data_IF_304996672557
#
_entry.id   IF_304996672557
#
_cell.length_a   1.000
_cell.length_b   1.000
_cell.length_c   1.000
_cell.angle_alpha   90.00
_cell.angle_beta   90.00
_cell.angle_gamma   90.00
#
_symmetry.space_group_name_H-M   'P 1'
#
loop_
_entity.id
_entity.type
_entity.pdbx_description
1 polymer ?
#
# COMPACT_ATOMS: atom_id res chain seq x y z
N UNK A 1 -2.83 -3.58 2.89
CA UNK A 1 -4.46 -3.10 3.02
C UNK A 1 -5.12 -2.10 2.32
N UNK A 2 -4.83 -1.17 1.84
CA UNK A 2 -5.44 0.11 0.88
C UNK A 2 -5.39 -0.09 -0.12
N UNK A 3 -4.72 -0.68 -0.26
CA UNK A 3 -4.69 -0.67 -2.21
C UNK A 3 -5.52 -1.79 -2.82
N UNK A 4 -5.72 -3.24 -1.82
CA UNK A 4 -6.66 -4.74 -2.20
C UNK A 4 -7.99 -3.83 -2.04
N UNK A 5 -8.22 -3.12 -1.09
CA UNK A 5 -9.80 -2.55 -0.81
C UNK A 5 -10.10 -1.85 -2.02
N UNK A 6 -9.37 -0.45 -2.42
CA UNK A 6 -9.34 -0.12 -2.99
C UNK A 6 -9.55 -0.33 -4.81
N UNK A 7 -8.78 -1.71 -4.79
CA UNK A 7 -8.88 -2.70 -5.86
C UNK A 7 -10.54 -3.35 -6.32
N UNK A 8 -10.64 -3.95 -4.99
CA UNK A 8 -12.25 -4.02 -5.32
C UNK A 8 -13.13 -3.17 -5.09
N UNK A 9 -13.18 -2.27 -5.05
CA UNK A 9 -13.88 -1.03 -4.94
C UNK A 9 -13.80 -0.66 -6.11
N UNK A 10 -12.94 -0.45 -7.21
CA UNK A 10 -12.57 0.09 -8.35
C UNK A 10 -13.41 -1.11 -9.12
N UNK A 11 -13.90 -2.13 -8.92
CA UNK A 11 -14.35 -3.38 -9.90
C UNK A 11 -15.40 -3.21 -10.22
N UNK A 12 -16.53 -2.29 -9.53
CA UNK A 12 -17.72 -1.81 -9.67
C UNK A 12 -17.67 -0.09 -9.97
N UNK A 13 -16.33 0.61 -9.77
CA UNK A 13 -16.26 2.34 -9.83
C UNK A 13 -15.22 2.04 -10.85
N UNK A 14 -14.79 1.48 -11.63
CA UNK A 14 -13.30 1.31 -12.85
C UNK A 14 -12.75 2.79 -13.23
N UNK A 15 -13.88 3.77 -12.96
CA UNK A 15 -13.08 4.97 -13.76
C UNK A 15 -13.41 6.09 -12.35
N UNK A 16 -13.16 5.42 -11.36
CA UNK A 16 -13.62 6.17 -10.37
C UNK A 16 -12.44 7.49 -10.06
N UNK A 17 -12.73 9.15 -10.38
CA UNK A 17 -12.19 9.88 -9.70
C UNK A 17 -12.16 10.43 -8.49
N UNK A 18 -11.45 11.15 -7.98
CA UNK A 18 -11.29 12.08 -6.19
C UNK A 18 -11.05 13.36 -6.78
N UNK A 19 -11.47 13.90 -5.48
CA UNK A 19 -10.99 15.76 -5.22
C UNK A 19 -10.04 15.73 -4.27
N UNK A 20 -8.72 16.24 -4.44
CA UNK A 20 -7.88 15.89 -3.37
C UNK A 20 -8.33 16.65 -2.19
N UNK A 21 -8.77 16.75 -0.93
CA UNK A 21 -8.73 17.30 0.22
C UNK A 21 -7.62 17.96 1.10
N UNK A 22 -8.17 19.29 1.69
CA UNK A 22 -7.35 19.73 2.64
C UNK A 22 -6.21 18.77 3.77
N UNK A 23 -7.01 17.43 4.00
CA UNK A 23 -6.28 16.47 4.61
C UNK A 23 -5.11 15.33 3.49
N UNK A 24 -5.86 15.53 2.99
CA UNK A 24 -4.69 14.74 1.46
C UNK A 24 -3.82 15.36 1.22
N UNK A 25 -3.69 16.49 0.69
CA UNK A 25 -3.10 18.04 0.57
C UNK A 25 -1.73 18.26 1.41
N UNK A 26 -2.35 18.26 2.62
CA UNK A 26 -1.56 18.37 3.91
C UNK A 26 -0.61 17.42 4.37
N UNK A 27 -0.55 15.89 3.74
CA UNK A 27 0.16 14.79 4.73
C UNK A 27 1.67 14.92 4.01
N UNK A 28 2.26 14.39 5.18
CA UNK A 28 4.28 14.63 5.18
C UNK A 28 4.72 13.76 4.04
N UNK A 29 6.19 14.16 3.83
CA UNK A 29 6.84 13.44 3.32
C UNK A 29 6.90 12.11 3.87
N UNK A 30 7.06 11.37 2.45
CA UNK A 30 7.13 11.00 1.19
C UNK A 30 5.56 11.58 0.48
N UNK A 31 5.31 12.31 -0.29
CA UNK A 31 4.45 12.30 -1.05
C UNK A 31 4.61 12.91 -2.61
N UNK A 32 3.47 13.15 -3.29
CA UNK A 32 3.12 13.02 -4.87
C UNK A 32 2.96 14.47 -4.85
N UNK A 33 2.78 15.28 -3.64
CA UNK A 33 2.65 16.86 -3.71
C UNK A 33 1.02 17.03 -4.66
N UNK A 34 -0.07 16.40 -4.28
CA UNK A 34 -0.79 17.17 -4.75
C UNK A 34 -1.56 18.31 -3.94
N UNK A 35 -2.37 19.21 -4.79
CA UNK A 35 -3.00 20.18 -4.37
C UNK A 35 -4.61 20.25 -3.80
N UNK A 36 -4.85 20.76 -2.73
CA UNK A 36 -6.35 20.67 -2.87
C UNK A 36 -7.41 21.63 -4.20
N UNK A 37 -8.39 20.47 -4.49
CA UNK A 37 -8.95 20.92 -5.65
C UNK A 37 -8.82 20.23 -6.89
N UNK A 38 -7.51 19.41 -6.95
CA UNK A 38 -7.09 18.48 -7.90
C UNK A 38 -7.71 17.23 -7.89
N UNK A 39 -7.92 17.25 -9.11
CA UNK A 39 -8.90 15.45 -9.34
C UNK A 39 -8.12 14.11 -10.59
N UNK A 40 -7.97 12.78 -9.64
CA UNK A 40 -7.07 11.84 -9.94
C UNK A 40 -8.16 10.99 -10.26
N UNK A 41 -7.85 9.76 -11.09
CA UNK A 41 -8.25 8.58 -10.95
C UNK A 41 -7.93 8.05 -9.66
N UNK A 42 -8.29 7.08 -8.63
CA UNK A 42 -8.48 6.25 -7.75
C UNK A 42 -7.13 5.25 -8.36
N UNK A 43 -7.26 4.80 -9.72
CA UNK A 43 -6.49 3.96 -10.26
C UNK A 43 -4.98 4.52 -10.31
N UNK A 44 -4.55 5.64 -10.45
CA UNK A 44 -3.73 5.98 -10.97
C UNK A 44 -2.73 6.30 -9.58
N UNK A 45 -3.53 6.83 -8.56
CA UNK A 45 -3.37 7.06 -6.84
C UNK A 45 -2.80 5.63 -6.74
N UNK A 46 -3.27 4.43 -6.84
CA UNK A 46 -2.72 2.91 -6.67
C UNK A 46 -1.51 2.92 -6.89
N UNK A 47 -0.77 3.07 -8.15
CA UNK A 47 0.30 2.85 -8.86
C UNK A 47 1.17 4.19 -7.52
N UNK A 48 0.96 5.14 -7.85
CA UNK A 48 1.70 6.46 -6.70
C UNK A 48 1.96 5.91 -5.04
N UNK A 49 0.71 5.07 -4.87
CA UNK A 49 1.01 4.55 -3.30
C UNK A 49 2.21 3.17 -3.35
N UNK A 50 1.71 2.39 -3.92
CA UNK A 50 2.40 1.13 -4.12
C UNK A 50 4.01 1.35 -4.54
N UNK A 51 4.15 1.86 -5.62
CA UNK A 51 5.52 1.95 -6.24
C UNK A 51 6.82 3.06 -5.43
N UNK A 52 6.17 4.45 -4.71
CA UNK A 52 6.30 5.65 -4.02
C UNK A 52 5.89 5.46 -2.80
N UNK A 53 4.90 5.03 -2.41
CA UNK A 53 4.49 5.05 -0.80
C UNK A 53 4.39 6.36 -0.23
N UNK A 54 3.53 7.14 -1.83
CA UNK A 54 3.03 8.32 -1.36
C UNK A 54 1.74 8.72 0.10
N UNK A 55 2.08 9.68 0.51
CA UNK A 55 1.13 9.60 1.80
C UNK A 55 -0.30 10.16 1.38
N UNK A 56 0.05 11.29 0.59
CA UNK A 56 -1.40 12.12 0.16
C UNK A 56 -2.02 11.31 -0.75
N UNK A 57 -1.68 10.34 -1.49
CA UNK A 57 -2.45 9.35 -2.35
C UNK A 57 -3.06 8.30 -1.50
N UNK A 58 -2.84 7.73 -0.75
CA UNK A 58 -2.88 6.73 0.69
C UNK A 58 -4.57 7.74 0.88
N UNK A 59 -4.53 8.98 1.87
CA UNK A 59 -5.45 9.44 2.22
C UNK A 59 -6.50 10.01 1.38
N UNK A 60 -6.01 10.42 0.09
CA UNK A 60 -6.90 10.82 -1.14
C UNK A 60 -7.79 9.57 -1.38
N UNK A 61 -6.89 8.23 -1.82
CA UNK A 61 -7.94 7.32 -2.21
C UNK A 61 -8.71 6.74 -0.66
N UNK A 62 -8.47 6.29 0.08
CA UNK A 62 -9.26 6.41 1.79
C UNK A 62 -10.77 7.48 1.46
N UNK A 63 -10.39 8.81 1.74
CA UNK A 63 -11.40 10.06 1.20
C UNK A 63 -12.53 9.52 0.46
N UNK A 64 -11.71 9.00 -0.91
CA UNK A 64 -12.79 9.24 -2.27
C UNK A 64 -13.29 7.88 -2.11
N UNK A 65 -13.27 6.62 -1.33
CA UNK A 65 -13.80 5.50 -1.28
C UNK A 65 -14.71 5.45 -0.03
N UNK A 66 -14.36 5.92 1.20
CA UNK A 66 -14.72 5.59 2.48
C UNK A 66 -15.68 6.49 3.28
N UNK A 67 -15.52 8.21 2.07
CA UNK A 67 -15.79 9.57 2.77
C UNK A 67 -14.89 10.06 3.45
N UNK A 68 -14.00 9.64 4.31
CA UNK A 68 -13.10 9.77 5.85
C UNK A 68 -11.98 8.50 6.12
N UNK A 69 -10.84 9.20 6.97
CA UNK A 69 -10.13 8.15 6.84
C UNK A 69 -10.17 6.84 7.85
N UNK A 70 -11.35 7.59 9.21
CA UNK A 70 -11.91 6.86 9.93
C UNK A 70 -12.89 6.00 9.56
N UNK A 71 -13.87 6.07 8.52
CA UNK A 71 -14.12 4.88 7.93
C UNK A 71 -13.78 4.23 7.58
N UNK A 72 -12.32 4.28 6.43
CA UNK A 72 -11.76 3.61 5.67
C UNK A 72 -11.20 2.61 6.94
N UNK A 73 -10.96 3.59 7.95
CA UNK A 73 -9.90 2.48 9.24
C UNK A 73 -10.67 1.10 8.81
N UNK A 74 -12.47 1.21 9.14
CA UNK A 74 -13.50 0.82 9.63
C UNK A 74 -13.59 -0.64 8.84
N UNK A 75 -13.08 -0.02 7.74
CA UNK A 75 -13.38 -1.02 6.64
C UNK A 75 -11.66 -1.89 6.47
N UNK A 76 -10.64 -1.65 6.23
CA UNK A 76 -9.59 -2.39 6.59
C UNK A 76 -9.58 -3.17 7.76
N UNK A 77 -9.89 -2.45 8.99
CA UNK A 77 -10.51 -3.85 10.08
C UNK A 77 -11.39 -4.43 9.83
N UNK A 78 -12.58 -4.49 9.20
CA UNK A 78 -13.27 -5.54 8.96
C UNK A 78 -13.07 -6.14 7.85
N UNK A 79 -11.97 -5.95 6.70
CA UNK A 79 -11.27 -7.14 5.79
C UNK A 79 -10.27 -7.42 6.69
N UNK A 80 -9.52 -7.36 7.57
CA UNK A 80 -8.33 -7.55 8.20
C UNK A 80 -9.06 -8.98 8.90
N UNK A 81 -10.21 -8.82 9.22
CA UNK A 81 -10.99 -9.68 10.12
C UNK A 81 -11.13 -10.76 9.03
N UNK A 82 -11.67 -10.33 8.10
CA UNK A 82 -12.15 -11.33 7.18
C UNK A 82 -11.34 -12.47 6.50
N UNK A 83 -10.20 -11.76 6.57
CA UNK A 83 -8.95 -12.53 6.06
C UNK A 83 -8.73 -13.48 6.86
N UNK A 84 -8.42 -13.31 8.78
CA UNK A 84 -8.32 -14.12 9.50
C UNK A 84 -6.90 -13.86 10.08
N UNK A 85 -6.63 -12.57 10.33
CA UNK A 85 -5.70 -11.77 10.63
C UNK A 85 -6.55 -11.29 12.27
N UNK A 86 -6.41 -11.71 13.61
CA UNK A 86 -5.97 -11.59 14.83
C UNK A 86 -5.19 -10.49 15.48
N UNK A 87 -4.24 -9.81 15.07
CA UNK A 87 -3.31 -9.25 16.07
C UNK A 87 -3.08 -8.05 14.97
N UNK A 88 -4.10 -7.69 14.34
CA UNK A 88 -3.77 -6.29 13.71
C UNK A 88 -4.91 -5.14 13.92
N UNK A 89 -4.42 -3.68 14.10
CA UNK A 89 -5.21 -2.69 14.26
C UNK A 89 -4.65 -1.65 13.02
N UNK A 90 -5.64 -1.31 12.36
CA UNK A 90 -5.58 -0.41 11.18
C UNK A 90 -6.40 1.07 11.56
N UNK A 91 -5.36 2.41 11.88
CA UNK A 91 -6.01 3.59 11.81
C UNK A 91 -5.81 4.50 10.73
N UNK A 92 -4.60 4.31 9.75
CA UNK A 92 -4.39 5.22 9.15
C UNK A 92 -4.14 4.59 7.49
N UNK A 93 -4.43 5.03 6.57
CA UNK A 93 -4.47 4.35 5.57
C UNK A 93 -3.09 4.36 4.61
N UNK A 94 -2.38 5.15 5.18
CA UNK A 94 -0.53 4.98 4.66
C UNK A 94 0.19 4.96 5.12
N UNK A 95 0.02 3.89 6.72
CA UNK A 95 0.79 3.38 7.25
C UNK A 95 1.84 4.02 8.13
N UNK A 96 1.37 5.23 8.23
CA UNK A 96 2.13 6.16 9.65
C UNK A 96 1.63 5.84 11.02
N UNK A 97 2.32 6.02 11.90
CA UNK A 97 2.12 5.90 13.42
C UNK A 97 0.98 6.54 14.33
N UNK A 98 -0.03 5.89 14.70
CA UNK A 98 -1.23 6.46 15.36
C UNK A 98 -1.91 5.61 16.22
N UNK A 99 -2.60 6.15 17.19
CA UNK A 99 -3.48 5.70 18.32
C UNK A 99 -4.80 5.90 18.21
N UNK A 100 -5.40 4.84 18.56
CA UNK A 100 -6.65 5.53 19.19
C UNK A 100 -7.38 4.76 20.15
N UNK A 101 -8.77 4.93 20.53
CA UNK A 101 -9.27 4.16 21.23
C UNK A 101 -8.89 2.82 21.39
N UNK A 102 -8.80 1.75 20.10
CA UNK A 102 -8.45 0.41 20.17
C UNK A 102 -7.34 -0.05 20.48
N UNK A 103 -6.47 1.36 20.49
CA UNK A 103 -5.08 0.95 20.03
C UNK A 103 -4.23 1.32 19.68
N UNK A 104 -2.93 0.95 19.35
CA UNK A 104 -1.52 1.28 18.55
C UNK A 104 -1.65 0.92 17.01
N UNK A 105 -1.70 1.54 15.95
CA UNK A 105 -1.74 1.00 14.55
C UNK A 105 -0.40 0.03 14.36
N UNK A 106 -1.06 -1.18 14.65
CA UNK A 106 -0.15 -2.50 14.51
C UNK A 106 -0.76 -3.48 13.46
N UNK A 107 0.08 -4.51 13.42
CA UNK A 107 0.00 -5.75 12.70
C UNK A 107 1.42 -6.35 13.40
N UNK A 108 1.34 -8.10 12.52
CA UNK A 108 2.23 -9.15 13.37
C UNK A 108 2.33 -9.40 11.82
N UNK A 109 3.88 -10.44 11.77
CA UNK A 109 4.54 -10.71 10.70
C UNK A 109 3.65 -11.90 9.88
N UNK A 110 2.68 -12.59 10.86
CA UNK A 110 2.08 -13.51 10.04
C UNK A 110 0.58 -12.83 9.71
N UNK A 111 -0.01 -11.79 10.09
CA UNK A 111 -1.13 -11.22 9.21
C UNK A 111 -1.03 -10.28 8.25
N UNK A 112 0.26 -9.69 8.50
CA UNK A 112 1.45 -9.55 7.07
C UNK A 112 1.51 -10.42 5.74
N UNK A 113 1.49 -11.73 6.34
CA UNK A 113 1.90 -12.62 5.29
C UNK A 113 0.40 -13.14 5.26
N UNK A 114 -0.55 -13.27 5.56
CA UNK A 114 -2.01 -13.45 5.30
C UNK A 114 -2.28 -12.50 4.62
N UNK A 115 -2.36 -11.37 4.70
CA UNK A 115 -3.25 -10.29 3.82
C UNK A 115 -2.07 -10.20 2.15
N UNK A 116 -0.88 -10.69 2.47
CA UNK A 116 -0.33 -10.72 0.92
C UNK A 116 -0.84 -11.71 0.51
N UNK A 117 -1.44 -13.21 0.76
CA UNK A 117 -1.38 -14.47 0.34
C UNK A 117 -2.99 -13.63 -0.22
N UNK A 118 -3.85 -13.17 0.35
CA UNK A 118 -5.34 -12.41 -0.29
C UNK A 118 -4.72 -12.16 -1.00
N UNK A 119 -4.11 -10.92 -1.43
CA UNK A 119 -3.69 -10.05 -2.53
C UNK A 119 -3.30 -10.79 -3.97
N UNK A 120 -2.53 -11.75 -3.53
CA UNK A 120 -2.16 -12.37 -4.60
C UNK A 120 -2.48 -13.94 -5.21
N UNK A 121 -3.40 -14.33 -3.74
CA UNK A 121 -3.72 -15.72 -4.61
C UNK A 121 -5.43 -15.81 -4.03
N UNK A 122 -5.92 -15.06 -3.50
CA UNK A 122 -7.24 -15.31 -2.99
C UNK A 122 -8.46 -14.46 -3.68
N UNK A 123 -8.03 -12.77 -3.84
CA UNK A 123 -8.65 -12.09 -4.05
C UNK A 123 -9.42 -11.93 -5.24
N UNK A 124 -10.39 -11.76 -6.21
CA UNK A 124 -10.84 -11.55 -7.07
C UNK A 124 -10.24 -10.98 -8.27
N UNK A 125 -9.44 -9.63 -7.31
CA UNK A 125 -8.34 -8.73 -8.10
C UNK A 125 -7.07 -8.79 -7.26
N UNK A 126 -6.76 -10.29 -7.66
CA UNK A 126 -5.29 -10.49 -7.89
C UNK A 126 -4.08 -9.88 -8.68
N UNK A 127 -4.61 -10.50 -9.99
CA UNK A 127 -4.37 -10.49 -11.30
C UNK A 127 -4.08 -8.14 -11.45
N UNK A 128 -4.77 -7.80 -11.01
CA UNK A 128 -4.90 -6.17 -11.03
C UNK A 128 -4.09 -5.81 -9.99
N UNK A 129 -3.92 -6.50 -8.50
CA UNK A 129 -2.71 -6.33 -7.66
C UNK A 129 -1.04 -6.44 -8.50
N UNK A 130 -1.57 -7.43 -8.38
CA UNK A 130 0.30 -7.39 -9.14
C UNK A 130 0.17 -6.32 -10.45
N UNK A 131 -0.44 -6.19 -11.28
CA UNK A 131 -0.61 -5.04 -12.42
C UNK A 131 0.15 -3.82 -11.77
N UNK A 132 -0.46 -3.50 -10.66
CA UNK A 132 -0.18 -2.10 -9.95
C UNK A 132 1.49 -2.35 -9.20
N UNK A 133 1.65 -3.53 -8.84
CA UNK A 133 2.87 -3.59 -7.93
C UNK A 133 3.77 -3.85 -8.76
N UNK A 134 4.21 -4.46 -9.82
CA UNK A 134 5.12 -4.85 -11.31
C UNK A 134 5.42 -4.04 -11.75
N UNK A 135 5.16 -3.11 -12.23
CA UNK A 135 6.09 -1.84 -12.65
C UNK A 135 7.08 -1.18 -12.36
N UNK A 136 8.06 -1.31 -12.98
CA UNK A 136 9.49 -0.57 -12.48
C UNK A 136 9.26 0.69 -12.29
N UNK A 137 8.27 1.64 -13.45
CA UNK A 137 7.72 3.23 -13.69
C UNK A 137 6.52 2.69 -14.00
N UNK A 138 5.75 4.04 -13.61
CA UNK A 138 4.61 4.36 -13.92
C UNK A 138 4.58 5.84 -14.18
N UNK A 139 3.65 6.11 -15.43
CA UNK A 139 3.48 7.74 -15.37
C UNK A 139 1.94 7.91 -15.76
N UNK A 140 1.72 8.97 -15.20
CA UNK A 140 0.45 9.33 -15.29
C UNK A 140 0.01 10.85 -15.20
N UNK A 141 -1.34 11.60 -15.32
CA UNK A 141 -1.91 12.73 -15.40
C UNK A 141 -2.95 12.76 -14.04
N UNK A 142 -3.03 14.35 -13.42
CA UNK A 142 -3.94 14.51 -13.33
C UNK A 142 -5.43 14.43 -14.23
N UNK A 143 -6.30 14.17 -13.78
CA UNK A 143 -7.83 14.28 -14.59
C UNK A 143 -8.01 15.58 -15.50
N UNK A 144 -7.63 16.68 -15.16
CA UNK A 144 -7.57 17.68 -15.90
C UNK A 144 -6.64 17.65 -17.44
N UNK A 145 -5.36 16.86 -16.82
CA UNK A 145 -4.05 16.43 -17.22
C UNK A 145 -3.45 17.91 -17.52
N UNK A 146 -3.32 19.08 -16.52
CA UNK A 146 -2.23 19.88 -16.43
C UNK A 146 -1.18 19.49 -16.04
N UNK A 147 -0.69 18.53 -15.39
CA UNK A 147 0.20 17.73 -14.85
C UNK A 147 0.66 16.56 -14.97
N UNK A 148 1.72 16.28 -14.92
CA UNK A 148 2.08 14.78 -15.34
C UNK A 148 3.30 14.33 -13.89
N UNK A 149 3.06 12.72 -13.58
CA UNK A 149 4.12 12.87 -12.28
C UNK A 149 4.30 11.24 -13.12
N UNK A 150 4.94 11.00 -12.73
CA UNK A 150 6.07 9.38 -12.52
C UNK A 150 6.52 8.97 -11.36
N UNK A 151 6.40 7.78 -11.20
CA UNK A 151 6.28 7.17 -9.90
C UNK A 151 7.41 5.62 -10.60
N UNK A 152 8.37 5.57 -9.71
CA UNK A 152 9.32 4.49 -9.95
C UNK A 152 9.26 3.24 -8.45
N UNK A 153 9.45 2.20 -8.82
CA UNK A 153 9.01 1.40 -7.82
C UNK A 153 10.50 0.85 -6.59
N UNK A 154 10.30 1.12 -5.72
CA UNK A 154 10.97 1.02 -4.89
C UNK A 154 11.49 -0.47 -4.46
N UNK A 155 10.27 -1.15 -4.90
CA UNK A 155 10.54 -2.93 -4.61
C UNK A 155 11.64 -3.74 -5.19
N UNK A 156 12.91 -3.32 -4.76
CA UNK A 156 13.97 -3.69 -5.21
C UNK A 156 14.17 -5.66 -4.83
N UNK A 157 13.40 -5.59 -4.49
CA UNK A 157 13.37 -7.32 -4.74
C UNK A 157 12.79 -8.09 -5.87
N UNK A 158 12.24 -7.21 -6.91
CA UNK A 158 11.51 -7.48 -7.77
C UNK A 158 12.82 -8.05 -9.32
N UNK A 159 14.00 -6.88 -8.70
CA UNK A 159 15.25 -7.20 -9.34
C UNK A 159 16.18 -8.28 -9.23
N UNK A 160 16.00 -8.59 -7.80
CA UNK A 160 17.04 -9.71 -6.92
C UNK A 160 16.77 -10.53 -6.86
N UNK A 161 15.28 -11.23 -7.25
CA UNK A 161 15.40 -12.47 -7.21
C UNK A 161 14.48 -13.04 -8.16
N UNK A 162 14.45 -14.13 -9.27
CA UNK A 162 13.63 -14.53 -9.72
C UNK A 162 12.39 -15.27 -9.49
N UNK A 163 11.64 -15.03 -9.93
CA UNK A 163 9.99 -15.30 -9.70
C UNK A 163 9.56 -14.16 -8.34
N UNK A 164 10.23 -13.32 -8.16
CA UNK A 164 9.62 -12.46 -7.39
C UNK A 164 8.25 -11.38 -7.42
N UNK A 165 7.19 -11.81 -7.20
CA UNK A 165 5.91 -11.16 -7.88
C UNK A 165 5.07 -9.99 -7.19
N UNK A 166 5.06 -9.67 -5.99
CA UNK A 166 5.18 -8.64 -5.44
C UNK A 166 5.66 -8.23 -4.15
N UNK A 167 5.99 -6.89 -3.25
CA UNK A 167 5.75 -6.65 -2.48
C UNK A 167 6.14 -5.18 -2.05
N UNK A 168 5.90 -4.46 -0.78
CA UNK A 168 6.00 -3.36 -0.27
C UNK A 168 6.68 -3.35 0.68
N UNK A 169 7.54 -1.95 0.88
CA UNK A 169 8.09 -1.85 1.58
C UNK A 169 7.53 -0.80 2.88
N UNK A 170 8.34 -0.56 4.07
CA UNK A 170 7.82 0.26 4.82
C UNK A 170 8.36 0.87 6.18
N UNK A 171 8.66 2.08 6.16
CA UNK A 171 9.42 2.59 7.23
C UNK A 171 8.93 3.54 8.53
N UNK A 172 8.71 3.40 9.30
CA UNK A 172 8.91 4.49 10.55
C UNK A 172 9.57 4.54 11.54
N UNK A 173 9.64 5.66 11.72
CA UNK A 173 10.54 5.77 13.29
C UNK A 173 10.37 4.52 14.35
N UNK A 174 9.06 4.37 14.65
CA UNK A 174 8.44 3.02 15.78
C UNK A 174 8.79 2.13 14.83
N UNK A 175 8.43 1.61 14.03
CA UNK A 175 8.09 0.61 13.28
C UNK A 175 9.91 0.04 13.31
N UNK A 176 10.55 0.93 12.22
CA UNK A 176 11.84 0.45 12.11
C UNK A 176 11.62 0.33 10.23
N UNK A 177 12.49 -0.44 9.94
CA UNK A 177 12.12 -0.98 8.14
C UNK A 177 11.24 -2.39 8.13
N UNK A 178 10.46 -2.43 7.68
CA UNK A 178 9.52 -3.49 7.65
C UNK A 178 9.20 -4.00 6.17
N UNK A 179 9.28 -5.27 5.79
CA UNK A 179 8.77 -5.67 4.35
C UNK A 179 7.80 -6.70 4.27
N UNK A 180 6.66 -6.47 2.88
CA UNK A 180 6.27 -7.80 2.80
C UNK A 180 6.55 -8.11 1.67
N UNK A 181 6.57 -9.22 1.00
CA UNK A 181 6.79 -9.59 -0.57
C UNK A 181 6.31 -11.15 -0.74
N UNK A 182 6.41 -11.32 -2.46
CA UNK A 182 6.13 -12.67 -2.39
C UNK A 182 6.85 -13.34 -3.36
N UNK A 183 7.11 -14.13 -3.84
CA UNK A 183 8.00 -15.02 -4.98
C UNK A 183 6.99 -16.21 -5.35
N UNK A 184 7.30 -16.89 -6.53
CA UNK A 184 6.75 -17.90 -7.23
C UNK A 184 7.47 -18.94 -7.87
N UNK A 185 8.22 -19.76 -7.17
CA UNK A 185 9.35 -21.22 -7.91
C UNK A 185 8.84 -21.95 -7.99
N UNK A 186 9.34 -23.12 -8.49
CA UNK A 186 9.12 -24.31 -8.69
C UNK A 186 7.47 -24.79 -8.43
N UNK A 187 6.60 -24.33 -8.44
CA UNK A 187 5.13 -23.82 -8.54
C UNK A 187 4.25 -23.71 -7.25
N UNK A 188 5.46 -23.52 -6.21
CA UNK A 188 5.55 -23.22 -4.70
C UNK A 188 5.44 -21.22 -4.85
N UNK A 189 4.73 -21.15 -4.23
CA UNK A 189 4.60 -19.45 -3.55
C UNK A 189 5.05 -19.21 -2.05
N UNK A 190 6.12 -18.50 -2.32
CA UNK A 190 6.66 -18.32 -0.68
C UNK A 190 6.33 -16.30 -0.49
N UNK A 191 5.49 -16.28 0.83
CA UNK A 191 5.64 -15.01 1.78
C UNK A 191 6.36 -15.14 2.62
N UNK A 192 6.98 -13.95 2.29
CA UNK A 192 8.19 -13.19 3.25
C UNK A 192 7.82 -11.84 4.29
N UNK A 193 7.53 -11.81 5.54
CA UNK A 193 6.78 -10.97 5.89
C UNK A 193 8.40 -10.36 7.07
N UNK A 194 9.21 -9.68 7.07
CA UNK A 194 9.96 -8.66 7.79
C UNK A 194 9.27 -7.67 8.48
N UNK A 195 9.04 -7.52 10.18
CA UNK A 195 9.17 -6.35 10.90
C UNK A 195 10.50 -5.87 11.86
N UNK A 196 10.45 -4.63 11.86
CA UNK A 196 11.69 -4.12 12.53
C UNK A 196 12.84 -4.60 12.00
N UNK A 197 13.10 -4.74 10.93
CA UNK A 197 14.59 -5.25 10.32
C UNK A 197 15.48 -4.34 9.99
N UNK A 198 16.06 -3.37 10.76
CA UNK A 198 16.77 -2.60 11.06
C UNK A 198 16.16 -1.20 10.93
N UNK A 199 16.76 -0.12 11.63
CA UNK A 199 16.73 1.55 11.38
C UNK A 199 17.77 1.95 10.82
N UNK A 200 17.72 3.22 10.80
CA UNK A 200 18.17 4.32 9.26
C UNK A 200 19.64 4.16 8.74
N UNK A 201 20.31 3.26 9.75
CA UNK A 201 21.87 2.98 9.28
C UNK A 201 22.51 1.80 9.04
N UNK A 202 20.55 1.06 9.02
CA UNK A 202 20.80 -0.52 8.24
C UNK A 202 19.65 -1.13 7.72
N UNK A 203 19.28 0.11 6.42
CA UNK A 203 18.51 0.10 5.30
C UNK A 203 18.82 -1.23 4.88
N UNK A 204 19.82 -1.80 4.70
CA UNK A 204 19.91 -3.17 3.14
C UNK A 204 19.33 -4.22 4.14
N UNK A 205 19.16 -4.74 5.50
CA UNK A 205 19.00 -5.88 6.06
C UNK A 205 17.86 -6.45 5.55
N UNK A 206 16.77 -5.50 5.62
CA UNK A 206 15.09 -6.46 4.47
C UNK A 206 16.07 -6.98 3.69
N UNK A 207 16.49 -6.58 2.56
CA UNK A 207 17.17 -7.52 1.64
C UNK A 207 17.68 -8.12 1.82
N UNK A 208 18.79 -8.76 2.77
CA UNK A 208 19.76 -10.03 2.89
C UNK A 208 18.94 -10.92 3.54
N UNK A 209 17.54 -10.44 4.39
CA UNK A 209 16.68 -11.47 5.22
C UNK A 209 15.95 -12.20 4.26
N UNK A 210 15.38 -11.21 3.30
CA UNK A 210 14.42 -11.67 2.11
C UNK A 210 15.10 -13.27 1.18
N UNK A 211 16.23 -12.95 0.86
CA UNK A 211 17.17 -13.94 0.13
C UNK A 211 17.25 -15.29 1.27
#
# INVERSE_FOLDING_TARGET
MTCILALEYLREHPDQTIEVSDQAASQPKVHLGMQKGEEFYIKDLLYSLMLESHNDSAVAVAEGIAGSVEEFAKEMNAKAAEIGCKDTHFITPNGLDAEDEGGVHSTTAEDLAKIMRYCIMTSGEKETFLEVTQPKEYQFQDADRKRTFSCHNHNAFLDMMDGALSGKTGFTAEAGYCYVGSLRRDERTFIVALLACGWPDNKGYKWKDTR
#
